data_IF_972300097749
#
_entry.id   IF_972300097749
#
_cell.length_a   1.000
_cell.length_b   1.000
_cell.length_c   1.000
_cell.angle_alpha   90.00
_cell.angle_beta   90.00
_cell.angle_gamma   90.00
#
_symmetry.space_group_name_H-M   'P 1'
#
loop_
_entity.id
_entity.type
_entity.pdbx_description
1 polymer ?
#
# COMPACT_ATOMS: atom_id res chain seq x y z
N UNK A 1 -52.66 66.44 -16.29
CA UNK A 1 -51.48 67.23 -16.66
C UNK A 1 -50.16 65.94 -16.89
N UNK A 2 -50.08 65.44 -18.37
CA UNK A 2 -48.89 64.84 -18.64
C UNK A 2 -47.68 64.93 -18.10
N UNK A 3 -46.71 64.21 -18.89
CA UNK A 3 -46.60 62.46 -18.38
C UNK A 3 -45.04 62.42 -17.85
N UNK A 4 -44.61 61.33 -18.09
CA UNK A 4 -43.51 60.41 -18.72
C UNK A 4 -42.36 60.12 -17.42
N UNK A 5 -42.01 58.48 -17.21
CA UNK A 5 -41.74 57.51 -18.21
C UNK A 5 -41.68 56.09 -17.63
N UNK A 6 -42.05 55.12 -18.56
CA UNK A 6 -42.20 53.96 -18.63
C UNK A 6 -40.21 53.37 -18.62
N UNK A 7 -40.64 51.91 -18.58
CA UNK A 7 -39.30 51.15 -18.39
C UNK A 7 -39.06 50.63 -20.18
N UNK A 8 -38.08 49.78 -20.20
CA UNK A 8 -37.60 48.91 -21.45
C UNK A 8 -36.41 48.76 -21.33
N UNK A 9 -36.20 47.55 -21.66
CA UNK A 9 -35.51 46.58 -21.77
C UNK A 9 -34.03 46.53 -23.12
N UNK A 10 -32.82 45.76 -23.19
CA UNK A 10 -32.70 45.11 -23.94
C UNK A 10 -30.99 44.39 -23.82
N UNK A 11 -31.17 43.08 -23.79
CA UNK A 11 -29.50 42.47 -23.83
C UNK A 11 -28.94 42.67 -25.20
N UNK A 12 -28.00 41.75 -25.98
CA UNK A 12 -26.67 41.60 -25.64
C UNK A 12 -26.02 41.66 -27.10
N UNK A 13 -24.62 41.76 -27.21
CA UNK A 13 -24.05 41.20 -28.00
C UNK A 13 -22.22 41.93 -28.48
N UNK A 14 -21.05 41.42 -28.11
CA UNK A 14 -20.11 40.80 -29.37
C UNK A 14 -20.19 42.71 -29.38
N UNK A 15 -18.41 42.80 -29.99
CA UNK A 15 -17.34 41.56 -30.61
C UNK A 15 -15.64 42.68 -30.52
N UNK A 16 -14.71 41.72 -31.13
CA UNK A 16 -13.71 42.17 -31.63
C UNK A 16 -13.09 43.49 -32.10
N UNK A 17 -11.80 43.84 -31.40
CA UNK A 17 -10.80 44.46 -32.20
C UNK A 17 -9.94 44.85 -31.32
N UNK A 18 -8.68 44.33 -31.61
CA UNK A 18 -7.52 44.45 -32.02
C UNK A 18 -7.18 45.54 -33.34
N UNK A 19 -6.00 46.06 -32.93
CA UNK A 19 -5.10 47.31 -33.38
C UNK A 19 -5.08 48.58 -32.54
N UNK A 20 -3.59 48.81 -32.22
CA UNK A 20 -2.63 48.82 -33.09
C UNK A 20 -1.28 48.92 -32.84
N UNK A 21 -0.37 48.22 -33.59
CA UNK A 21 1.48 48.04 -33.21
C UNK A 21 1.42 49.49 -34.39
N UNK A 22 2.45 50.17 -33.44
CA UNK A 22 3.55 51.64 -34.33
C UNK A 22 4.73 51.51 -33.04
N UNK A 23 5.67 50.59 -33.81
CA UNK A 23 7.11 51.35 -33.95
C UNK A 23 7.86 52.51 -32.91
N UNK A 24 9.08 51.60 -31.99
CA UNK A 24 10.44 52.54 -32.63
C UNK A 24 10.94 53.03 -31.72
N UNK A 25 11.64 53.13 -30.61
CA UNK A 25 12.69 53.50 -30.68
C UNK A 25 13.89 52.47 -29.34
N UNK A 26 14.74 51.45 -29.69
CA UNK A 26 16.18 51.72 -29.40
C UNK A 26 16.62 52.45 -28.23
N UNK A 27 16.63 51.22 -27.26
CA UNK A 27 18.16 51.70 -26.60
C UNK A 27 18.57 50.15 -26.00
N UNK A 28 20.27 50.09 -26.07
CA UNK A 28 21.56 49.23 -26.57
C UNK A 28 21.54 49.57 -25.22
N UNK A 29 21.44 48.20 -24.54
CA UNK A 29 22.16 47.84 -22.96
C UNK A 29 22.65 46.21 -22.74
N UNK A 30 23.34 45.72 -23.74
CA UNK A 30 24.14 45.64 -23.01
C UNK A 30 24.74 44.17 -22.34
N UNK A 31 24.99 42.97 -22.53
CA UNK A 31 25.28 42.10 -22.06
C UNK A 31 24.84 41.73 -20.98
N UNK A 32 24.34 40.09 -20.84
CA UNK A 32 24.87 39.26 -20.22
C UNK A 32 24.41 37.69 -21.10
N UNK A 33 25.29 36.44 -20.89
CA UNK A 33 25.28 35.38 -21.89
C UNK A 33 24.11 34.66 -20.50
N UNK A 34 22.70 34.49 -20.51
CA UNK A 34 22.48 33.65 -20.00
C UNK A 34 22.50 32.27 -20.79
N UNK A 35 23.40 31.38 -20.10
CA UNK A 35 23.33 30.14 -20.03
C UNK A 35 22.55 29.52 -21.03
N UNK A 36 23.12 28.70 -22.02
CA UNK A 36 22.22 27.79 -22.49
C UNK A 36 22.23 26.48 -21.89
N UNK A 37 21.11 25.79 -21.68
CA UNK A 37 21.12 24.12 -20.49
C UNK A 37 20.72 24.29 -19.60
N UNK A 38 19.22 24.19 -19.89
CA UNK A 38 18.50 23.17 -18.92
C UNK A 38 17.27 22.82 -20.11
N UNK A 39 17.65 22.10 -21.15
CA UNK A 39 16.71 21.20 -21.21
C UNK A 39 15.35 20.31 -19.97
N UNK A 40 14.91 20.92 -19.74
CA UNK A 40 13.98 19.68 -18.67
C UNK A 40 13.83 18.91 -19.42
N UNK A 41 15.24 17.72 -19.37
CA UNK A 41 14.50 16.36 -19.41
C UNK A 41 13.49 15.92 -18.76
N UNK A 42 12.48 15.99 -19.98
CA UNK A 42 11.10 15.24 -19.57
C UNK A 42 11.42 13.96 -19.50
N UNK A 43 11.60 13.05 -18.28
CA UNK A 43 11.69 12.16 -17.76
C UNK A 43 10.24 11.06 -17.65
N UNK A 44 9.80 11.53 -19.32
CA UNK A 44 9.19 9.93 -19.48
C UNK A 44 10.44 8.50 -19.35
N UNK A 45 10.63 8.18 -18.58
CA UNK A 45 10.57 6.97 -17.81
C UNK A 45 10.30 6.93 -16.86
N UNK A 46 9.22 6.96 -16.29
CA UNK A 46 8.85 6.19 -14.75
C UNK A 46 7.43 5.30 -15.51
N UNK A 47 8.35 4.14 -16.24
CA UNK A 47 7.48 3.03 -16.33
C UNK A 47 7.23 2.56 -14.82
N UNK A 48 5.75 3.33 -14.37
CA UNK A 48 5.44 3.15 -12.99
C UNK A 48 5.92 1.42 -12.62
N UNK A 49 6.41 1.74 -11.50
CA UNK A 49 6.81 0.36 -10.59
C UNK A 49 5.41 0.28 -9.59
N UNK A 50 4.47 -0.46 -10.43
CA UNK A 50 3.33 -0.84 -9.96
C UNK A 50 3.63 -0.86 -8.76
N UNK A 51 3.25 -0.87 -7.54
CA UNK A 51 3.47 -1.27 -6.18
C UNK A 51 3.04 -2.17 -6.18
N UNK A 52 3.82 -3.58 -5.84
CA UNK A 52 3.71 -5.11 -6.05
C UNK A 52 2.77 -5.13 -4.58
N UNK A 53 1.39 -5.33 -5.12
CA UNK A 53 0.84 -5.44 -3.82
C UNK A 53 0.51 -6.94 -3.86
N UNK A 54 0.40 -7.47 -2.41
CA UNK A 54 0.08 -9.12 -1.93
C UNK A 54 -1.28 -9.54 -2.74
N UNK A 55 -2.30 -8.58 -2.54
CA UNK A 55 -3.92 -8.73 -3.16
C UNK A 55 -4.35 -7.93 -4.10
N UNK A 56 -4.63 -8.29 -5.07
CA UNK A 56 -5.92 -7.44 -5.95
C UNK A 56 -6.54 -6.82 -5.60
N UNK A 57 -7.19 -5.70 -6.19
CA UNK A 57 -8.65 -4.99 -6.37
C UNK A 57 -9.94 -5.96 -6.50
N UNK A 58 -9.65 -6.97 -7.40
CA UNK A 58 -10.76 -7.95 -7.80
C UNK A 58 -11.09 -8.80 -6.58
N UNK A 59 -9.68 -9.06 -5.90
CA UNK A 59 -10.33 -10.08 -4.66
C UNK A 59 -10.58 -9.46 -3.48
N UNK A 60 -10.69 -7.78 -3.14
CA UNK A 60 -11.12 -6.61 -2.21
C UNK A 60 -12.77 -6.66 -3.04
N UNK A 61 -13.06 -6.61 -3.47
CA UNK A 61 -14.51 -6.30 -4.08
C UNK A 61 -15.02 -7.47 -4.04
N UNK A 62 -14.88 -8.84 -4.24
CA UNK A 62 -15.31 -9.99 -4.07
C UNK A 62 -15.81 -10.18 -2.89
N UNK A 63 -15.06 -9.70 -1.36
CA UNK A 63 -15.38 -9.94 -0.43
C UNK A 63 -16.07 -8.75 0.41
N UNK A 64 -15.78 -7.55 0.13
CA UNK A 64 -17.04 -6.23 0.83
C UNK A 64 -17.59 -6.17 -0.46
N UNK A 65 -19.16 -6.12 0.54
CA UNK A 65 -20.66 -5.70 -0.28
C UNK A 65 -20.73 -4.90 -0.98
N UNK A 66 -21.18 -4.78 -2.35
CA UNK A 66 -21.03 -3.85 -3.01
C UNK A 66 -21.40 -1.97 -2.68
N UNK A 67 -22.84 -2.71 -1.76
CA UNK A 67 -23.25 -1.25 -0.87
C UNK A 67 -22.05 -0.19 0.29
N UNK A 68 -21.07 -1.64 0.56
CA UNK A 68 -20.20 -0.32 1.35
C UNK A 68 -19.02 -0.20 0.59
N UNK A 69 -18.34 -0.89 -0.58
CA UNK A 69 -17.44 0.07 -1.36
C UNK A 69 -17.46 0.95 -1.85
N UNK A 70 -19.01 1.69 -2.40
CA UNK A 70 -19.60 2.75 -2.20
C UNK A 70 -19.22 3.65 -1.12
N UNK A 71 -19.36 3.08 0.31
CA UNK A 71 -19.63 3.99 1.22
C UNK A 71 -17.89 4.50 1.72
N UNK A 72 -17.29 3.48 1.50
CA UNK A 72 -15.52 3.39 1.84
C UNK A 72 -15.15 4.38 1.05
N UNK A 73 -15.61 4.67 -0.50
CA UNK A 73 -14.27 4.29 -1.38
C UNK A 73 -14.77 5.82 -2.01
N UNK A 74 -16.11 6.39 -1.78
CA UNK A 74 -16.79 7.54 -2.73
C UNK A 74 -16.73 8.95 -1.49
N UNK A 75 -15.72 9.78 -1.25
CA UNK A 75 -15.54 10.60 -0.74
C UNK A 75 -16.03 11.70 -1.41
N UNK A 76 -16.26 11.92 -2.73
CA UNK A 76 -16.45 12.81 -3.74
C UNK A 76 -17.63 12.97 -4.16
N UNK A 77 -18.68 11.76 -3.75
CA UNK A 77 -20.18 11.49 -4.07
C UNK A 77 -20.11 11.71 -5.57
N UNK A 78 -19.46 11.02 -6.17
CA UNK A 78 -19.74 10.40 -7.55
C UNK A 78 -21.03 9.75 -7.66
N UNK A 79 -21.20 8.49 -6.79
CA UNK A 79 -21.85 7.56 -7.01
C UNK A 79 -21.62 6.32 -7.13
N UNK A 80 -20.46 6.08 -7.81
CA UNK A 80 -19.21 4.75 -7.85
C UNK A 80 -18.17 4.73 -7.45
N UNK A 81 -17.75 3.87 -7.01
CA UNK A 81 -16.29 2.57 -5.82
C UNK A 81 -15.21 3.10 -6.45
N UNK A 82 -14.52 3.75 -5.95
CA UNK A 82 -13.32 4.32 -6.67
C UNK A 82 -12.06 3.42 -6.39
N UNK A 83 -11.58 2.86 -7.34
CA UNK A 83 -10.24 1.48 -7.56
C UNK A 83 -9.55 2.37 -7.14
N UNK A 84 -8.94 3.70 -7.26
CA UNK A 84 -7.58 4.37 -6.97
C UNK A 84 -7.71 4.26 -5.70
N UNK A 85 -8.59 4.48 -4.63
CA UNK A 85 -8.54 4.31 -3.25
C UNK A 85 -9.02 2.75 -2.38
N UNK A 86 -8.99 1.78 -3.58
CA UNK A 86 -9.10 0.43 -2.83
C UNK A 86 -7.22 0.06 -3.50
N UNK A 87 -7.17 0.33 -4.52
CA UNK A 87 -5.52 0.01 -4.67
C UNK A 87 -4.25 0.87 -3.66
N UNK A 88 -5.32 2.20 -3.13
CA UNK A 88 -4.08 2.79 -1.76
C UNK A 88 -3.89 2.32 -0.70
N UNK A 89 -5.19 1.73 -0.55
CA UNK A 89 -5.12 1.03 0.87
C UNK A 89 -4.58 -0.49 0.79
N UNK A 90 -4.86 -1.04 -0.38
CA UNK A 90 -3.97 -2.31 -0.46
C UNK A 90 -1.97 -2.37 -0.80
N UNK A 91 -1.60 -1.00 -1.09
CA UNK A 91 -0.32 -0.45 -1.22
C UNK A 91 0.08 -0.29 0.10
N UNK A 92 -0.37 0.43 0.97
CA UNK A 92 -0.36 0.82 2.48
C UNK A 92 -0.36 -0.60 3.29
N UNK A 93 -0.80 -1.30 3.01
CA UNK A 93 -1.14 -2.69 4.11
C UNK A 93 0.07 -3.60 3.24
N UNK A 94 0.36 -3.61 2.41
CA UNK A 94 1.40 -4.14 1.46
C UNK A 94 2.71 -3.80 2.10
N UNK A 95 3.36 -2.15 2.65
CA UNK A 95 3.74 -2.06 2.79
C UNK A 95 4.05 -2.21 4.33
N UNK A 96 2.67 -2.23 5.05
CA UNK A 96 2.99 -2.55 6.62
C UNK A 96 3.37 -4.48 6.72
N UNK A 97 3.21 -5.32 6.14
CA UNK A 97 3.95 -6.49 5.64
C UNK A 97 5.11 -6.95 5.78
N UNK A 98 5.52 -5.92 4.38
CA UNK A 98 6.44 -5.84 4.68
C UNK A 98 7.67 -4.98 5.70
N UNK A 99 7.25 -3.95 6.56
CA UNK A 99 8.02 -4.25 7.88
C UNK A 99 8.24 -4.57 8.92
N UNK A 100 7.22 -5.94 8.53
CA UNK A 100 7.57 -7.11 9.64
C UNK A 100 8.74 -8.03 8.61
N UNK A 101 8.19 -8.89 7.70
CA UNK A 101 9.04 -9.78 7.04
C UNK A 101 10.10 -9.28 6.35
N UNK A 102 10.77 -7.98 5.93
CA UNK A 102 11.72 -7.89 5.54
C UNK A 102 13.03 -7.70 6.04
N UNK A 103 12.88 -7.95 7.53
CA UNK A 103 14.09 -8.80 8.07
C UNK A 103 14.54 -10.32 8.05
N UNK A 104 13.43 -11.37 7.66
CA UNK A 104 13.58 -12.63 7.62
C UNK A 104 13.45 -13.12 6.14
N UNK A 105 13.22 -12.06 5.40
CA UNK A 105 13.16 -12.64 3.91
C UNK A 105 13.81 -11.62 2.63
N UNK A 106 14.46 -11.85 1.68
CA UNK A 106 14.45 -11.20 0.72
C UNK A 106 13.30 -10.79 -0.05
N UNK A 107 12.86 -9.05 -0.17
CA UNK A 107 11.95 -8.64 -1.20
C UNK A 107 12.63 -8.08 -2.33
N UNK A 108 11.78 -8.07 -3.11
CA UNK A 108 10.57 -8.29 -3.54
C UNK A 108 10.44 -9.86 -3.74
N UNK A 109 9.11 -10.35 -3.09
CA UNK A 109 9.41 -11.57 -3.14
C UNK A 109 8.59 -12.49 -4.33
N UNK A 110 9.21 -13.64 -5.14
CA UNK A 110 8.46 -13.47 -6.44
C UNK A 110 7.46 -14.34 -6.42
N UNK A 111 7.02 -15.48 -5.47
CA UNK A 111 5.88 -16.15 -5.29
C UNK A 111 5.44 -15.44 -3.85
N UNK A 112 4.18 -14.80 -3.66
CA UNK A 112 4.13 -14.78 -2.63
C UNK A 112 2.92 -15.91 -2.58
N UNK A 113 3.22 -16.56 -0.82
CA UNK A 113 2.19 -17.24 -0.15
C UNK A 113 1.11 -16.82 0.22
N UNK A 114 -0.49 -17.84 -0.33
CA UNK A 114 -1.92 -17.10 -0.17
C UNK A 114 -1.88 -16.59 1.55
N UNK A 115 -1.12 -17.22 2.35
CA UNK A 115 -1.54 -16.68 3.44
C UNK A 115 -1.25 -14.92 3.40
N UNK A 116 0.02 -14.77 2.44
CA UNK A 116 -0.10 -13.08 2.75
C UNK A 116 -0.98 -11.90 2.08
N UNK A 117 -1.89 -12.82 0.69
CA UNK A 117 -2.87 -12.31 0.13
C UNK A 117 -3.93 -12.57 0.93
N UNK A 118 -4.25 -13.14 1.95
CA UNK A 118 -5.33 -12.55 3.22
C UNK A 118 -4.77 -11.82 4.16
N UNK A 119 -3.60 -11.94 4.50
CA UNK A 119 -3.26 -10.39 5.59
C UNK A 119 -3.33 -9.66 5.04
N UNK A 120 -2.93 -9.26 3.26
CA UNK A 120 -2.83 -8.17 3.09
C UNK A 120 -4.52 -7.60 2.56
N UNK A 121 -5.70 -8.28 2.26
CA UNK A 121 -7.04 -8.00 2.39
C UNK A 121 -7.42 -7.46 3.43
N UNK A 122 -7.26 -8.32 4.26
CA UNK A 122 -7.73 -8.12 5.89
C UNK A 122 -7.35 -6.91 6.26
N UNK A 123 -6.43 -6.74 6.06
CA UNK A 123 -5.63 -5.31 6.62
C UNK A 123 -6.01 -4.10 5.85
N UNK A 124 -6.10 -4.03 4.79
CA UNK A 124 -6.70 -3.45 3.96
C UNK A 124 -7.99 -3.29 3.86
N UNK A 125 -8.92 -3.77 4.49
CA UNK A 125 -10.42 -4.04 4.90
C UNK A 125 -10.26 -3.02 6.21
N UNK A 126 -9.85 -3.78 6.69
CA UNK A 126 -9.50 -2.53 8.56
C UNK A 126 -9.11 -1.43 8.03
N UNK A 127 -8.70 -0.75 7.08
CA UNK A 127 -8.12 0.79 7.23
C UNK A 127 -9.47 1.19 6.42
N UNK A 128 -9.97 0.92 5.36
CA UNK A 128 -11.08 1.23 4.37
C UNK A 128 -12.46 1.35 5.88
N UNK A 129 -12.74 0.74 6.54
CA UNK A 129 -13.82 0.85 7.73
C UNK A 129 -13.01 1.82 8.78
N UNK A 130 -11.63 1.89 8.86
CA UNK A 130 -11.82 2.69 10.18
C UNK A 130 -11.80 4.30 9.31
N UNK A 131 -11.72 4.69 8.50
CA UNK A 131 -12.10 5.77 7.79
C UNK A 131 -13.68 6.92 8.17
N UNK A 132 -14.09 5.67 8.16
CA UNK A 132 -15.69 5.82 8.43
C UNK A 132 -16.40 5.56 10.08
N UNK A 133 -15.51 5.32 11.05
CA UNK A 133 -15.99 5.78 12.35
C UNK A 133 -17.03 4.38 12.67
N UNK A 134 -17.45 3.28 11.91
CA UNK A 134 -18.46 2.19 12.48
C UNK A 134 -17.56 1.26 13.81
N UNK A 135 -18.60 0.51 14.57
CA UNK A 135 -17.91 -0.34 15.35
C UNK A 135 -17.07 -1.24 14.43
N UNK A 136 -15.77 -1.32 15.25
CA UNK A 136 -15.14 -2.20 14.58
C UNK A 136 -14.45 -3.56 15.41
N UNK A 137 -15.17 -3.51 16.38
CA UNK A 137 -14.80 -4.65 17.35
C UNK A 137 -14.07 -5.91 16.60
N UNK A 138 -14.77 -6.65 15.53
CA UNK A 138 -14.73 -7.30 14.79
C UNK A 138 -13.24 -7.13 14.21
N UNK A 139 -13.35 -6.44 13.60
CA UNK A 139 -12.14 -5.95 12.43
C UNK A 139 -11.00 -5.66 13.44
N UNK A 140 -11.10 -4.83 14.71
CA UNK A 140 -9.81 -4.88 15.35
C UNK A 140 -9.39 -6.35 15.77
N UNK A 141 -9.70 -6.80 16.04
CA UNK A 141 -9.27 -8.21 16.84
C UNK A 141 -9.06 -8.88 15.45
N UNK A 142 -9.30 -8.85 14.35
CA UNK A 142 -8.96 -10.01 12.94
C UNK A 142 -7.64 -9.08 12.95
N UNK A 143 -7.23 -7.41 12.87
CA UNK A 143 -6.13 -6.45 12.89
C UNK A 143 -5.07 -7.21 13.83
N UNK A 144 -5.45 -7.52 15.24
CA UNK A 144 -4.42 -7.63 15.95
C UNK A 144 -3.96 -9.22 15.51
N UNK A 145 -5.06 -9.77 15.12
CA UNK A 145 -4.52 -11.62 15.57
C UNK A 145 -3.28 -11.56 14.22
N UNK A 146 -3.52 -10.92 13.00
CA UNK A 146 -2.97 -10.84 12.11
C UNK A 146 -1.27 -10.03 12.71
N UNK A 147 -1.52 -8.73 12.90
CA UNK A 147 -0.33 -8.36 13.79
C UNK A 147 0.63 -9.23 14.25
N UNK A 148 0.07 -10.15 15.23
CA UNK A 148 0.51 -11.26 16.07
C UNK A 148 0.95 -11.83 15.10
N UNK A 149 0.30 -12.31 14.26
CA UNK A 149 0.97 -13.26 13.41
C UNK A 149 2.01 -12.96 12.41
N UNK A 150 2.35 -11.31 12.17
CA UNK A 150 3.58 -11.32 11.70
C UNK A 150 4.62 -10.99 12.66
N UNK A 151 4.26 -10.71 13.71
CA UNK A 151 5.41 -10.81 14.62
C UNK A 151 6.11 -11.96 15.03
N UNK A 152 5.02 -13.28 15.27
CA UNK A 152 5.59 -14.39 15.39
C UNK A 152 6.47 -15.24 13.83
N UNK A 153 6.05 -14.63 13.03
CA UNK A 153 7.34 -14.52 11.88
C UNK A 153 8.55 -13.98 11.63
N UNK A 154 7.99 -12.57 11.89
CA UNK A 154 9.49 -11.88 12.01
C UNK A 154 10.35 -12.03 13.65
N UNK A 155 9.78 -12.71 14.17
CA UNK A 155 10.73 -13.30 15.53
C UNK A 155 11.44 -14.73 14.98
N UNK A 156 10.60 -15.73 13.98
CA UNK A 156 10.94 -16.94 13.20
C UNK A 156 10.43 -17.92 13.94
N UNK A 157 9.28 -18.00 14.69
CA UNK A 157 8.49 -18.93 15.47
C UNK A 157 7.98 -19.83 14.49
N UNK A 158 6.99 -18.85 13.49
CA UNK A 158 6.07 -19.18 12.46
C UNK A 158 6.90 -19.15 11.20
N UNK A 159 6.94 -19.95 10.01
CA UNK A 159 6.92 -19.62 8.56
C UNK A 159 6.02 -19.34 7.94
N UNK A 160 6.64 -18.40 6.85
CA UNK A 160 5.92 -17.83 6.03
C UNK A 160 5.96 -19.22 5.06
N UNK A 161 4.96 -20.13 4.84
CA UNK A 161 4.92 -21.36 4.24
C UNK A 161 5.43 -21.29 2.70
N UNK A 162 6.81 -22.16 3.04
CA UNK A 162 8.02 -22.28 2.18
C UNK A 162 7.36 -23.63 1.50
N UNK A 163 6.49 -24.20 0.03
CA UNK A 163 6.57 -24.34 -1.08
C UNK A 163 8.27 -25.32 -1.38
N UNK A 164 8.83 -25.69 -0.55
CA UNK A 164 9.50 -26.20 -0.60
C UNK A 164 11.15 -25.85 -1.24
N UNK A 165 11.79 -25.11 -0.81
CA UNK A 165 13.44 -25.05 -0.84
C UNK A 165 13.91 -24.13 0.08
N UNK A 166 13.87 -24.43 1.27
CA UNK A 166 14.68 -24.04 2.48
C UNK A 166 15.47 -25.00 2.98
N UNK A 167 16.30 -25.07 3.56
CA UNK A 167 16.95 -26.33 4.65
C UNK A 167 16.47 -26.23 5.60
N UNK A 168 15.38 -27.22 5.98
CA UNK A 168 14.45 -27.52 7.12
C UNK A 168 15.37 -28.13 8.48
N UNK A 169 16.77 -26.79 8.85
CA UNK A 169 17.33 -26.66 9.95
C UNK A 169 16.89 -26.34 11.39
N UNK A 170 15.67 -26.73 11.44
CA UNK A 170 15.82 -26.55 12.88
C UNK A 170 16.73 -27.38 13.64
N UNK A 171 18.40 -27.34 13.40
CA UNK A 171 19.07 -28.13 14.53
C UNK A 171 18.37 -27.72 16.27
N UNK A 172 17.63 -28.22 16.20
CA UNK A 172 17.76 -28.34 18.29
C UNK A 172 18.96 -28.44 18.08
N UNK A 173 19.46 -27.45 19.21
CA UNK A 173 20.84 -27.97 19.55
C UNK A 173 20.72 -29.76 20.24
N UNK A 174 21.48 -30.29 19.67
CA UNK A 174 21.37 -32.12 19.82
C UNK A 174 22.12 -32.47 20.66
N UNK A 175 21.10 -33.01 21.77
CA UNK A 175 21.18 -33.64 23.11
C UNK A 175 22.49 -33.63 23.05
N UNK A 176 23.63 -32.96 23.61
CA UNK A 176 25.06 -33.54 24.10
C UNK A 176 25.28 -34.62 24.45
N UNK A 177 25.23 -36.09 24.24
CA UNK A 177 25.45 -37.28 24.83
C UNK A 177 26.75 -36.80 25.97
N UNK A 178 26.49 -36.17 27.26
CA UNK A 178 27.61 -36.04 28.02
C UNK A 178 27.57 -37.37 28.61
N UNK A 179 28.66 -38.00 28.38
CA UNK A 179 28.82 -39.53 29.24
C UNK A 179 28.65 -39.43 30.64
N UNK A 180 27.34 -39.88 30.98
CA UNK A 180 27.46 -39.81 32.22
C UNK A 180 28.20 -40.91 33.38
N UNK A 181 28.29 -40.66 34.69
CA UNK A 181 28.57 -41.34 35.58
C UNK A 181 28.58 -43.03 35.00
N UNK A 182 29.52 -43.74 35.80
CA UNK A 182 29.60 -45.17 34.96
C UNK A 182 28.20 -45.68 35.84
N UNK A 183 27.08 -46.38 35.16
CA UNK A 183 26.07 -46.86 35.26
C UNK A 183 26.33 -48.32 35.89
N UNK A 184 26.11 -48.01 37.45
CA UNK A 184 26.22 -48.91 38.19
C UNK A 184 24.96 -50.14 38.77
N UNK A 185 23.86 -49.76 37.66
CA UNK A 185 23.13 -51.02 37.87
C UNK A 185 22.78 -51.15 36.06
N UNK A 186 23.33 -52.24 35.99
CA UNK A 186 23.70 -52.91 34.91
C UNK A 186 23.61 -54.27 35.04
N UNK A 187 23.06 -54.51 33.47
CA UNK A 187 22.07 -56.80 33.91
C UNK A 187 23.42 -56.91 34.47
N UNK A 188 24.41 -56.57 33.85
CA UNK A 188 25.65 -57.84 35.08
C UNK A 188 25.90 -57.89 35.98
N UNK A 189 25.58 -56.14 36.72
CA UNK A 189 25.52 -56.30 38.06
C UNK A 189 24.19 -56.36 38.85
N UNK A 190 23.30 -57.14 38.35
CA UNK A 190 22.08 -57.83 38.95
C UNK A 190 21.96 -58.94 38.70
N UNK A 191 22.61 -59.84 38.08
CA UNK A 191 23.11 -61.09 38.49
C UNK A 191 23.36 -61.77 39.44
N UNK A 192 22.77 -62.97 40.87
CA UNK A 192 23.42 -63.72 41.25
C UNK A 192 22.80 -62.61 42.82
N UNK A 193 22.06 -61.62 42.78
CA UNK A 193 20.77 -61.59 43.98
C UNK A 193 19.35 -62.54 43.51
#
# INVERSE_FOLDING_TARGET
MSPQGRPSSRGPALERGQDQYRLCRSERLRTRPVARRSAIHCSSDREGLIPVTYASVIQLKEVIPVRDLELLTDFEREGEASDTRLERALTDATSEINSYIGKVVHLPLNEPPHLLTVICRDLAMHRLYLNLGHDMTSLDKVRKNWIETLKSIQSGESSIGDDGNGPDQLTSPGVAMTDGPPRHLTRDSLRGY
#
